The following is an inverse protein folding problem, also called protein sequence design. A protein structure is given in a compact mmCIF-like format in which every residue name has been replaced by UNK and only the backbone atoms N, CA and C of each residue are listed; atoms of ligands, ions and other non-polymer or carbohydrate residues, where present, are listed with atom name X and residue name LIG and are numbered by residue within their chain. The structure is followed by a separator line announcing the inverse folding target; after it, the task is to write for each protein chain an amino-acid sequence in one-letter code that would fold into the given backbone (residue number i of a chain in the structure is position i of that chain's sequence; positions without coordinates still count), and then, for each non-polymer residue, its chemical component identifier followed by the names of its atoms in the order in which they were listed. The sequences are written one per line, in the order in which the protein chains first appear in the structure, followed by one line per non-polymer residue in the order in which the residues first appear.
data_IF_929343059441
#
_entry.id   IF_929343059441
#
_cell.length_a   1.000
_cell.length_b   1.000
_cell.length_c   1.000
_cell.angle_alpha   90.00
_cell.angle_beta   90.00
_cell.angle_gamma   90.00
#
_symmetry.space_group_name_H-M   'P 1'
#
loop_
_entity.id
_entity.type
_entity.pdbx_description
1 polymer ?
#
# COMPACT_ATOMS: atom_id res chain seq x y z
N UNK A 1 -3.11 7.04 20.15
CA UNK A 1 -4.70 6.57 19.31
C UNK A 1 -5.57 5.89 20.73
N UNK A 2 -6.68 6.74 20.38
CA UNK A 2 -7.52 6.01 22.28
C UNK A 2 -7.97 5.01 22.58
N UNK A 3 -8.47 4.39 23.44
CA UNK A 3 -8.38 3.09 23.94
C UNK A 3 -10.21 2.80 23.14
N UNK A 4 -10.59 3.95 23.04
CA UNK A 4 -12.33 3.62 22.20
C UNK A 4 -11.71 3.66 20.90
N UNK A 5 -11.23 3.97 20.12
CA UNK A 5 -10.87 4.24 18.88
C UNK A 5 -10.40 2.45 18.44
N UNK A 6 -9.59 1.70 19.48
CA UNK A 6 -9.27 0.74 19.27
C UNK A 6 -9.92 -0.34 19.32
N UNK A 7 -11.17 0.07 20.50
CA UNK A 7 -12.44 -1.31 20.40
C UNK A 7 -13.39 -1.05 19.36
N UNK A 8 -13.29 0.20 18.70
CA UNK A 8 -14.37 0.02 17.69
C UNK A 8 -13.31 -0.72 16.49
N UNK A 9 -12.57 -0.61 16.27
CA UNK A 9 -11.45 -1.00 14.85
C UNK A 9 -11.61 -2.64 15.72
N UNK A 10 -11.82 -3.41 16.65
CA UNK A 10 -11.82 -4.98 16.99
C UNK A 10 -13.16 -5.22 16.83
N UNK A 11 -14.58 -4.75 17.02
CA UNK A 11 -15.58 -4.63 16.45
C UNK A 11 -16.15 -4.57 15.08
N UNK A 12 -15.22 -3.64 14.45
CA UNK A 12 -15.86 -3.29 13.19
C UNK A 12 -15.48 -4.47 11.81
N UNK A 13 -15.84 -5.07 11.41
CA UNK A 13 -15.79 -5.70 10.21
C UNK A 13 -15.55 -4.98 8.79
N UNK A 14 -16.34 -4.26 8.66
CA UNK A 14 -16.47 -2.73 7.74
C UNK A 14 -15.17 -2.31 7.74
N UNK A 15 -14.73 -1.70 8.61
CA UNK A 15 -13.32 -1.14 8.93
C UNK A 15 -12.01 -2.32 8.35
N UNK A 16 -12.35 -3.41 9.00
CA UNK A 16 -10.94 -4.28 8.39
C UNK A 16 -10.92 -4.45 6.72
N UNK A 17 -12.07 -4.27 6.13
CA UNK A 17 -12.57 -4.08 4.86
C UNK A 17 -11.53 -3.04 4.68
N UNK A 18 -12.10 -1.80 4.72
CA UNK A 18 -11.41 -0.14 3.95
C UNK A 18 -9.75 -0.40 4.43
N UNK A 19 -9.58 -0.61 5.52
CA UNK A 19 -8.04 -0.87 5.79
C UNK A 19 -7.36 -1.89 4.71
N UNK A 20 -8.27 -2.74 4.67
CA UNK A 20 -7.68 -3.97 3.64
C UNK A 20 -7.34 -3.50 2.40
N UNK A 21 -8.50 -3.03 2.14
CA UNK A 21 -8.58 -2.28 0.79
C UNK A 21 -7.87 -1.24 0.09
N UNK A 22 -7.69 -0.22 1.13
CA UNK A 22 -6.39 0.84 1.01
C UNK A 22 -4.93 0.55 0.66
N UNK A 23 -4.84 -0.38 1.80
CA UNK A 23 -3.14 -0.87 1.57
C UNK A 23 -3.25 -1.57 0.04
N UNK A 24 -4.63 -2.69 -0.24
CA UNK A 24 -4.43 -3.14 -1.76
C UNK A 24 -3.77 -2.07 -2.40
N UNK A 25 -4.47 -0.52 -2.41
CA UNK A 25 -4.49 -0.05 -3.73
C UNK A 25 -2.99 0.90 -3.54
N UNK A 26 -3.02 1.47 -2.67
CA UNK A 26 -2.01 2.03 -2.47
C UNK A 26 -0.41 1.24 -2.91
N UNK A 27 -0.23 -0.26 -2.06
CA UNK A 27 0.52 -0.84 -2.31
C UNK A 27 0.76 -0.91 -4.20
N UNK A 28 -0.70 -1.61 -4.92
CA UNK A 28 -0.69 -1.47 -6.17
C UNK A 28 0.27 -0.31 -7.13
N UNK A 29 -0.69 1.03 -6.29
CA UNK A 29 -0.14 1.96 -7.26
C UNK A 29 1.79 2.49 -6.77
N UNK A 30 2.06 1.99 -5.72
CA UNK A 30 3.77 1.96 -5.45
C UNK A 30 4.56 0.76 -6.10
N UNK A 31 3.64 -0.18 -6.58
CA UNK A 31 4.18 -1.15 -7.84
C UNK A 31 3.81 -1.06 -8.76
N UNK A 32 2.98 0.10 -9.59
CA UNK A 32 3.26 0.84 -11.08
C UNK A 32 3.71 1.56 -10.73
N UNK A 33 3.94 2.33 -9.72
CA UNK A 33 4.92 4.17 -10.01
C UNK A 33 6.77 3.30 -10.05
N UNK A 34 6.80 2.27 -9.17
CA UNK A 34 8.39 0.89 -9.49
C UNK A 34 8.32 0.85 -10.97
N UNK A 35 7.60 0.17 -11.67
CA UNK A 35 7.30 -0.88 -12.67
C UNK A 35 7.46 0.01 -14.18
N UNK A 36 6.65 0.57 -13.98
CA UNK A 36 5.76 2.06 -14.84
C UNK A 36 7.60 3.10 -15.53
N UNK A 37 8.62 2.82 -14.67
CA UNK A 37 9.63 3.50 -15.41
C UNK A 37 10.44 2.77 -16.84
N UNK A 38 10.16 1.44 -16.95
CA UNK A 38 10.99 0.46 -18.05
C UNK A 38 12.86 0.49 -17.55
N UNK A 39 12.81 1.26 -16.63
CA UNK A 39 14.50 1.38 -16.60
C UNK A 39 14.92 0.03 -15.08
N UNK A 40 14.17 -0.13 -14.83
CA UNK A 40 14.94 -1.41 -13.67
C UNK A 40 14.79 -2.35 -14.58
N UNK A 41 16.04 -3.33 -15.30
CA UNK A 41 15.99 -4.43 -15.57
C UNK A 41 15.67 -5.64 -15.07
N UNK A 42 15.78 -5.74 -13.52
CA UNK A 42 15.46 -6.94 -12.90
C UNK A 42 13.23 -6.85 -12.50
N UNK A 43 12.64 -5.73 -13.06
CA UNK A 43 11.34 -5.47 -12.53
C UNK A 43 10.62 -5.63 -13.83
N UNK A 44 10.58 -6.64 -14.63
CA UNK A 44 10.06 -6.99 -15.89
C UNK A 44 8.17 -6.72 -15.84
N UNK A 45 7.44 -6.56 -16.47
CA UNK A 45 5.95 -6.22 -16.06
C UNK A 45 5.17 -6.98 -16.25
N UNK A 46 5.53 -8.26 -16.29
CA UNK A 46 4.82 -9.83 -16.09
C UNK A 46 5.13 -9.78 -14.54
N UNK A 47 5.95 -9.42 -14.00
CA UNK A 47 6.11 -9.74 -12.45
C UNK A 47 5.35 -8.54 -11.53
N UNK A 48 5.59 -7.02 -12.41
CA UNK A 48 5.07 -6.06 -11.99
C UNK A 48 3.16 -6.59 -11.43
N UNK A 49 2.75 -6.88 -12.82
CA UNK A 49 1.23 -6.94 -12.87
C UNK A 49 0.83 -8.16 -11.95
N UNK A 50 1.71 -8.96 -11.93
CA UNK A 50 1.25 -10.81 -11.38
C UNK A 50 1.35 -9.92 -9.67
N UNK A 51 2.45 -9.45 -9.37
CA UNK A 51 2.38 -8.84 -8.11
C UNK A 51 1.12 -7.81 -7.69
N UNK A 52 0.74 -7.06 -8.28
CA UNK A 52 -0.55 -6.28 -8.55
C UNK A 52 -1.70 -7.05 -8.14
N UNK A 53 -1.97 -8.17 -9.11
CA UNK A 53 -2.76 -9.27 -9.19
C UNK A 53 -3.37 -9.64 -7.25
N UNK A 54 -2.03 -10.34 -7.06
CA UNK A 54 -1.95 -10.76 -5.67
C UNK A 54 -2.47 -9.67 -4.61
N UNK A 55 -1.52 -8.76 -4.70
CA UNK A 55 -2.04 -7.42 -4.16
C UNK A 55 -3.48 -7.22 -3.78
N UNK A 56 -4.22 -7.09 -4.97
CA UNK A 56 -6.03 -6.74 -4.63
C UNK A 56 -6.26 -7.79 -4.53
N UNK A 57 -6.28 -9.27 -5.22
CA UNK A 57 -6.78 -10.00 -4.29
C UNK A 57 -6.97 -10.65 -2.67
N UNK A 58 -5.69 -10.29 -2.27
CA UNK A 58 -5.15 -10.24 -0.58
C UNK A 58 -6.38 -9.21 0.08
N UNK A 59 -6.66 -8.02 -0.90
CA UNK A 59 -7.90 -7.10 -0.15
C UNK A 59 -9.20 -7.61 -0.34
N UNK A 60 -9.52 -9.23 -0.53
CA UNK A 60 -10.62 -9.93 -0.44
C UNK A 60 -10.41 -10.40 0.38
N UNK A 61 -9.17 -11.42 0.67
CA UNK A 61 -8.80 -12.08 1.55
C UNK A 61 -8.38 -12.39 3.09
N UNK A 62 -7.10 -11.13 3.18
CA UNK A 62 -6.99 -10.64 4.73
C UNK A 62 -8.05 -9.83 5.47
N UNK A 63 -9.29 -8.86 5.35
CA UNK A 63 -10.09 -8.46 5.93
C UNK A 63 -11.09 -10.20 6.68
N UNK A 64 -11.19 -10.98 5.61
CA UNK A 64 -11.86 -12.33 6.39
C UNK A 64 -10.74 -13.01 7.40
N UNK A 65 -9.56 -12.95 6.84
CA UNK A 65 -8.55 -14.25 7.39
C UNK A 65 -8.13 -13.34 8.97
N UNK A 66 -8.39 -11.90 8.55
CA UNK A 66 -7.94 -11.07 10.38
C UNK A 66 -9.26 -11.62 10.64
N UNK A 67 -10.67 -10.84 10.46
CA UNK A 67 -11.93 -11.26 11.27
C UNK A 67 -12.11 -12.86 12.04
N UNK A 68 -11.35 -13.67 11.22
CA UNK A 68 -11.80 -15.50 11.80
C UNK A 68 -10.45 -15.49 12.98
N UNK A 69 -9.66 -15.15 12.66
CA UNK A 69 -7.61 -14.99 13.66
C UNK A 69 -8.51 -14.56 14.68
N UNK A 70 -9.17 -13.28 14.97
CA UNK A 70 -9.18 -12.64 16.09
C UNK A 70 -10.28 -12.87 16.87
N UNK A 71 -11.80 -13.83 15.96
CA UNK A 71 -12.49 -14.32 17.06
C UNK A 71 -11.80 -15.67 17.16
N UNK A 72 -11.05 -16.70 16.88
CA UNK A 72 -10.31 -17.64 17.58
C UNK A 72 -9.11 -16.86 18.50
N UNK A 73 -8.91 -15.58 19.20
CA UNK A 73 -8.55 -15.02 19.90
C UNK A 73 -6.91 -15.31 19.44
N UNK A 74 -6.42 -15.75 18.40
CA UNK A 74 -4.95 -16.33 18.01
C UNK A 74 -3.65 -15.10 17.65
N UNK A 75 -4.41 -13.59 17.18
CA UNK A 75 -3.70 -12.40 16.95
C UNK A 75 -4.19 -11.35 17.74
N UNK A 76 -3.60 -10.03 18.23
CA UNK A 76 -4.26 -8.82 18.74
C UNK A 76 -4.90 -8.09 17.32
N UNK A 77 -5.64 -7.68 17.50
CA UNK A 77 -6.46 -6.88 15.95
C UNK A 77 -5.66 -5.54 16.38
N UNK A 78 -5.72 -4.95 17.31
CA UNK A 78 -4.40 -3.30 17.41
C UNK A 78 -3.12 -3.77 16.72
N UNK A 79 -2.79 -4.75 16.91
CA UNK A 79 -0.91 -5.27 16.13
C UNK A 79 -1.22 -5.47 14.59
N UNK A 80 -2.23 -6.08 14.22
CA UNK A 80 -2.50 -6.02 12.82
C UNK A 80 -3.10 -5.08 12.43
N UNK A 81 -3.90 -3.88 12.99
CA UNK A 81 -4.27 -2.86 12.41
C UNK A 81 -3.13 -2.12 12.04
N UNK A 82 -2.70 -1.88 13.70
CA UNK A 82 -0.96 -1.23 13.49
C UNK A 82 -0.27 -0.96 12.21
N UNK A 83 -0.01 -2.31 12.28
CA UNK A 83 1.09 -2.80 11.12
C UNK A 83 0.54 -2.13 9.77
N UNK A 84 -0.88 -3.05 9.42
CA UNK A 84 -1.77 -2.36 7.42
C UNK A 84 -1.63 -0.60 8.00
N UNK A 85 -1.66 0.13 9.15
CA UNK A 85 -1.36 1.65 9.25
C UNK A 85 -0.19 2.38 8.42
N UNK A 86 0.58 1.67 9.34
CA UNK A 86 2.30 2.34 9.33
C UNK A 86 2.04 1.46 7.45
N UNK A 87 2.39 0.43 6.92
CA UNK A 87 2.25 0.44 5.64
C UNK A 87 2.17 0.96 4.88
N UNK A 88 0.29 1.81 5.06
CA UNK A 88 -0.28 2.86 4.39
C UNK A 88 0.41 4.32 4.22
N UNK A 89 1.25 4.81 5.61
CA UNK A 89 1.37 5.59 5.69
C UNK A 89 2.85 5.63 4.76
N UNK A 90 3.61 4.43 4.97
CA UNK A 90 5.03 4.21 4.03
C UNK A 90 4.43 4.36 2.87
N UNK A 91 3.30 3.79 1.91
CA UNK A 91 3.14 3.61 0.75
C UNK A 91 2.88 5.04 0.05
N UNK A 92 2.45 5.96 0.97
CA UNK A 92 1.95 7.47 0.62
C UNK A 92 3.45 8.11 1.13
N UNK A 93 4.20 8.14 1.58
CA UNK A 93 5.12 8.59 1.70
C UNK A 93 6.48 8.50 0.73
N UNK A 94 6.52 7.06 0.45
CA UNK A 94 7.39 7.17 -0.67
C UNK A 94 6.61 7.54 -2.12
N UNK A 95 5.95 7.42 -2.00
CA UNK A 95 4.97 7.74 -3.82
C UNK A 95 5.03 9.59 -3.68
N UNK A 96 4.71 9.93 -2.57
CA UNK A 96 5.10 11.41 -2.11
C UNK A 96 6.59 11.83 -2.94
N UNK A 97 7.55 11.26 -2.59
CA UNK A 97 8.75 11.50 -2.63
C UNK A 97 9.11 10.85 -3.76
N UNK A 98 8.70 9.59 -4.33
CA UNK A 98 9.19 9.22 -5.75
C UNK A 98 8.46 9.87 -6.80
N UNK A 99 7.09 11.06 -6.48
CA UNK A 99 6.70 12.08 -7.34
C UNK A 99 7.12 13.05 -7.49
N UNK A 100 8.08 13.86 -6.25
CA UNK A 100 8.80 14.65 -6.21
C UNK A 100 10.37 14.77 -6.77
N UNK A 101 10.73 13.37 -6.62
CA UNK A 101 11.80 13.20 -7.43
C UNK A 101 12.46 13.16 -8.78
N UNK A 102 10.74 12.78 -9.48
CA UNK A 102 10.10 12.39 -10.96
C UNK A 102 10.47 14.07 -11.49
N UNK A 103 9.78 15.06 -10.47
CA UNK A 103 9.31 16.48 -10.83
C UNK A 103 10.21 16.79 -10.74
N UNK A 104 11.39 17.16 -9.61
CA UNK A 104 12.63 17.63 -9.64
C UNK A 104 13.94 17.42 -10.77
N UNK A 105 13.90 16.18 -10.95
CA UNK A 105 14.87 15.55 -12.26
C UNK A 105 14.15 15.81 -13.73
N UNK A 106 12.55 15.99 -14.08
CA UNK A 106 11.67 15.53 -15.25
C UNK A 106 11.90 16.69 -15.86
N UNK A 107 11.48 18.00 -15.08
CA UNK A 107 10.53 18.74 -15.20
C UNK A 107 11.54 20.24 -15.35
N UNK A 108 13.02 20.14 -14.36
CA UNK A 108 13.15 21.51 -13.93
C UNK A 108 15.04 21.56 -14.69
N UNK A 109 15.02 20.33 -14.98
CA UNK A 109 16.42 20.49 -15.55
C UNK A 109 16.66 20.23 -17.14
N UNK A 110 15.77 19.85 -18.20
CA UNK A 110 15.72 20.11 -19.04
C UNK A 110 15.82 21.71 -19.51
N UNK A 111 16.96 22.27 -19.35
CA UNK A 111 17.38 23.14 -20.11
C UNK A 111 17.55 22.84 -21.86
N UNK A 112 17.00 22.95 -22.49
CA UNK A 112 17.08 22.64 -23.89
C UNK A 112 18.09 23.39 -24.66
N UNK A 113 19.21 22.42 -24.75
CA UNK A 113 20.96 22.96 -25.05
C UNK A 113 20.24 23.50 -26.46
N UNK A 114 19.52 25.23 -26.50
CA UNK A 114 19.50 25.21 -27.53
C UNK A 114 20.99 26.48 -27.95
N UNK A 115 21.61 25.53 -29.51
CA UNK A 115 22.76 26.65 -30.62
C UNK A 115 21.93 27.25 -30.91
#
# INVERSE_FOLDING_TARGET
MSEQSLLEISNSFGKKIITSLILALEFSALLLLLGNGGNIPWLPPVLVFSMIGISLVSALLLPLLWHFSERKKTYSSIKIYGFMYAAIRYCIAFSIIAFGWKKFYGLQFIVPAEI
#
